data_IF_050661285877
#
_entry.id   IF_050661285877
#
_cell.length_a   1.000
_cell.length_b   1.000
_cell.length_c   1.000
_cell.angle_alpha   90.00
_cell.angle_beta   90.00
_cell.angle_gamma   90.00
#
_symmetry.space_group_name_H-M   'P 1'
#
loop_
_entity.id
_entity.type
_entity.pdbx_description
1 polymer ?
#
# COMPACT_ATOMS: atom_id res chain seq x y z
N UNK A 1 -16.78 13.08 -29.52
CA UNK A 1 -15.33 13.17 -29.00
C UNK A 1 -14.88 11.84 -29.56
N UNK A 2 -13.79 11.97 -29.85
CA UNK A 2 -13.32 10.60 -29.76
C UNK A 2 -12.75 10.50 -28.52
N UNK A 3 -12.80 8.90 -27.58
CA UNK A 3 -12.54 8.55 -26.57
C UNK A 3 -10.98 8.44 -26.56
N UNK A 4 -10.09 9.45 -26.31
CA UNK A 4 -8.40 9.78 -25.75
C UNK A 4 -8.37 7.98 -25.00
N UNK A 5 -7.77 7.14 -26.00
CA UNK A 5 -7.88 5.63 -25.71
C UNK A 5 -6.38 6.04 -24.73
N UNK A 6 -6.64 5.11 -23.17
CA UNK A 6 -5.20 5.09 -22.40
C UNK A 6 -4.15 4.73 -23.05
N UNK A 7 -2.82 5.34 -23.42
CA UNK A 7 -1.66 4.62 -24.18
C UNK A 7 -0.61 4.17 -22.83
N UNK A 8 -0.23 2.80 -22.40
CA UNK A 8 0.40 2.75 -21.52
C UNK A 8 2.31 3.22 -21.67
N UNK A 9 2.49 3.65 -20.74
CA UNK A 9 4.05 4.29 -20.56
C UNK A 9 4.82 3.01 -20.52
N UNK A 10 6.04 3.02 -21.88
CA UNK A 10 7.39 1.97 -22.36
C UNK A 10 8.56 2.72 -21.16
N UNK A 11 9.18 1.64 -20.84
CA UNK A 11 10.51 1.58 -20.25
C UNK A 11 11.39 1.28 -21.71
N UNK A 12 12.63 1.13 -21.09
CA UNK A 12 13.41 0.73 -22.19
C UNK A 12 13.73 -0.90 -21.75
N UNK A 13 13.78 -1.39 -23.65
CA UNK A 13 13.77 -2.35 -23.84
C UNK A 13 14.17 -3.46 -22.95
N UNK A 14 14.17 -5.06 -22.98
CA UNK A 14 15.00 -5.88 -22.22
C UNK A 14 16.00 -6.13 -22.38
N UNK A 15 16.84 -5.96 -23.45
CA UNK A 15 18.18 -6.41 -23.78
C UNK A 15 18.64 -4.91 -23.24
N UNK A 16 18.43 -3.91 -22.81
CA UNK A 16 19.07 -2.56 -22.43
C UNK A 16 18.73 -2.27 -20.66
N UNK A 17 18.59 -3.80 -20.51
CA UNK A 17 18.38 -3.75 -18.50
C UNK A 17 19.45 -4.16 -18.14
N UNK A 18 20.97 -3.77 -18.21
CA UNK A 18 21.74 -4.88 -17.39
C UNK A 18 21.83 -4.52 -16.08
N UNK A 19 21.61 -2.95 -15.20
CA UNK A 19 21.01 -3.08 -13.61
C UNK A 19 20.15 -4.26 -13.23
N UNK A 20 19.15 -4.33 -13.61
CA UNK A 20 17.92 -5.18 -13.81
C UNK A 20 18.53 -6.82 -13.76
N UNK A 21 19.04 -7.29 -14.73
CA UNK A 21 19.68 -8.25 -15.04
C UNK A 21 20.35 -9.07 -13.73
N UNK A 22 21.63 -8.07 -13.84
CA UNK A 22 22.70 -8.51 -12.66
C UNK A 22 22.27 -8.27 -11.19
N UNK A 23 21.12 -7.40 -11.19
CA UNK A 23 20.69 -7.85 -9.65
C UNK A 23 19.61 -8.96 -9.58
N UNK A 24 18.82 -9.33 -10.75
CA UNK A 24 18.16 -10.40 -10.64
C UNK A 24 18.87 -12.04 -10.27
N UNK A 25 19.98 -11.47 -10.84
CA UNK A 25 21.12 -13.13 -10.92
C UNK A 25 21.75 -13.38 -9.53
N UNK A 26 21.99 -12.05 -8.85
CA UNK A 26 22.90 -11.55 -7.38
C UNK A 26 21.56 -12.37 -6.14
N UNK A 27 19.94 -11.73 -6.41
CA UNK A 27 19.00 -12.29 -5.85
C UNK A 27 18.92 -13.70 -6.24
N UNK A 28 18.70 -14.33 -6.87
CA UNK A 28 18.37 -15.83 -7.08
C UNK A 28 19.71 -16.19 -6.57
N UNK A 29 20.73 -16.05 -6.88
CA UNK A 29 22.20 -16.88 -6.19
C UNK A 29 22.37 -16.67 -4.72
N UNK A 30 21.46 -15.21 -4.18
CA UNK A 30 21.65 -15.95 -2.29
C UNK A 30 20.41 -16.60 -2.00
N UNK A 31 19.18 -17.00 -3.01
CA UNK A 31 18.16 -17.89 -2.59
C UNK A 31 18.98 -19.73 -2.71
N UNK A 32 19.65 -19.43 -3.99
CA UNK A 32 20.19 -21.04 -4.48
C UNK A 32 21.36 -21.35 -3.50
N UNK A 33 22.35 -20.86 -3.20
CA UNK A 33 23.18 -20.57 -2.20
C UNK A 33 23.08 -20.88 -1.21
N UNK A 34 22.02 -20.49 -0.29
CA UNK A 34 21.13 -20.55 1.04
C UNK A 34 20.79 -21.34 1.21
N UNK A 35 20.00 -22.07 0.02
CA UNK A 35 18.81 -23.03 0.00
C UNK A 35 17.70 -22.67 0.64
N UNK A 36 17.36 -21.57 0.67
CA UNK A 36 15.86 -20.87 1.10
C UNK A 36 14.64 -19.91 -0.13
N UNK A 37 13.76 -20.43 0.20
CA UNK A 37 12.17 -20.76 -0.48
C UNK A 37 12.15 -18.98 -0.70
N UNK A 38 12.06 -18.13 -2.28
CA UNK A 38 11.66 -16.45 -1.64
C UNK A 38 10.36 -16.27 -0.86
N UNK A 39 9.65 -17.77 -0.81
CA UNK A 39 7.96 -17.30 0.08
C UNK A 39 8.38 -17.43 1.35
N UNK A 40 6.97 -17.03 2.05
CA UNK A 40 7.04 -16.49 3.63
C UNK A 40 7.52 -18.33 4.37
N UNK A 41 7.81 -17.93 5.75
CA UNK A 41 8.47 -19.10 6.49
C UNK A 41 7.47 -19.15 7.77
N UNK A 42 8.08 -20.37 8.91
CA UNK A 42 7.60 -19.63 9.74
C UNK A 42 7.27 -18.72 10.86
N UNK A 43 8.40 -17.96 10.59
CA UNK A 43 8.05 -16.14 11.25
C UNK A 43 6.85 -15.78 10.88
N UNK A 44 6.60 -15.64 9.61
CA UNK A 44 5.68 -15.00 8.30
C UNK A 44 4.11 -15.79 9.28
N UNK A 45 4.19 -16.64 9.39
CA UNK A 45 2.91 -17.28 9.81
C UNK A 45 2.51 -17.61 11.37
N UNK A 46 3.98 -17.40 12.16
CA UNK A 46 3.69 -17.09 13.68
C UNK A 46 2.75 -15.91 13.67
N UNK A 47 4.15 -14.59 13.08
CA UNK A 47 3.13 -13.12 13.16
C UNK A 47 1.72 -13.44 12.73
N UNK A 48 1.69 -14.24 11.22
CA UNK A 48 0.23 -14.12 11.35
C UNK A 48 -1.03 -14.23 12.25
N UNK A 49 -0.46 -15.57 13.10
CA UNK A 49 -1.40 -15.87 14.23
C UNK A 49 -1.54 -14.91 15.44
N UNK A 50 -0.71 -14.08 15.65
CA UNK A 50 -0.34 -13.21 16.80
C UNK A 50 -1.15 -11.79 15.91
N UNK A 51 -1.14 -11.78 14.90
CA UNK A 51 -1.66 -10.45 14.34
C UNK A 51 -3.51 -10.78 14.53
N UNK A 52 -4.02 -11.89 13.69
CA UNK A 52 -4.88 -12.35 13.55
C UNK A 52 -5.53 -12.37 14.81
N UNK A 53 -5.02 -13.61 15.95
CA UNK A 53 -5.61 -13.97 17.36
C UNK A 53 -5.62 -12.33 17.89
N UNK A 54 -4.58 -11.51 17.92
CA UNK A 54 -4.89 -10.15 18.50
C UNK A 54 -6.37 -9.40 18.08
N UNK A 55 -6.47 -9.39 16.58
CA UNK A 55 -7.33 -8.56 16.23
C UNK A 55 -9.17 -9.76 16.72
N UNK A 56 -9.04 -10.86 16.43
CA UNK A 56 -10.45 -11.51 17.29
C UNK A 56 -10.48 -10.98 18.65
N UNK A 57 -9.09 -11.14 19.42
CA UNK A 57 -9.49 -11.31 21.07
C UNK A 57 -9.47 -9.48 20.96
N UNK A 58 -9.31 -8.77 20.45
CA UNK A 58 -9.86 -7.48 20.72
C UNK A 58 -11.21 -7.16 20.28
N UNK A 59 -11.29 -7.99 19.21
CA UNK A 59 -13.06 -7.72 18.08
C UNK A 59 -13.96 -8.47 19.20
N UNK A 60 -13.68 -9.41 19.32
CA UNK A 60 -14.81 -10.27 20.55
C UNK A 60 -14.75 -9.94 22.09
N UNK A 61 -13.90 -9.17 22.38
CA UNK A 61 -13.92 -8.81 23.70
C UNK A 61 -14.82 -7.73 23.31
N UNK A 62 -14.83 -6.54 22.67
CA UNK A 62 -15.40 -5.84 22.48
C UNK A 62 -17.15 -5.74 22.30
N UNK A 63 -17.41 -7.08 21.66
CA UNK A 63 -18.83 -7.04 21.04
C UNK A 63 -19.59 -8.18 22.39
N UNK A 64 -18.92 -9.08 22.97
CA UNK A 64 -18.99 -9.68 23.66
C UNK A 64 -18.82 -9.86 25.58
N UNK A 65 -17.54 -8.81 25.47
CA UNK A 65 -17.57 -8.91 27.33
C UNK A 65 -18.14 -7.62 27.63
N UNK A 66 -18.67 -6.54 26.73
CA UNK A 66 -18.90 -5.00 27.26
C UNK A 66 -18.35 -4.61 28.53
N UNK A 67 -17.51 -4.34 27.62
CA UNK A 67 -15.60 -3.14 28.36
C UNK A 67 -16.33 -2.30 28.86
N UNK A 68 -16.22 -1.79 29.67
CA UNK A 68 -15.77 -0.41 30.60
C UNK A 68 -15.42 0.75 28.90
N UNK A 69 -15.94 1.93 29.18
CA UNK A 69 -15.87 2.92 28.18
C UNK A 69 -13.92 3.35 27.98
N UNK A 70 -13.00 3.43 28.71
CA UNK A 70 -11.73 3.39 28.80
C UNK A 70 -11.27 2.02 27.96
N UNK A 71 -11.62 0.85 28.35
CA UNK A 71 -11.04 -0.42 27.76
C UNK A 71 -11.57 -0.39 26.32
N UNK A 72 -12.89 -0.07 25.91
CA UNK A 72 -13.60 -0.19 24.65
C UNK A 72 -12.87 0.46 23.58
N UNK A 73 -12.13 2.02 23.86
CA UNK A 73 -11.59 2.95 23.29
C UNK A 73 -10.33 2.27 22.76
N UNK A 74 -9.54 1.82 24.06
CA UNK A 74 -8.41 1.11 23.63
C UNK A 74 -8.27 -0.38 22.77
N UNK A 75 -9.38 -1.34 22.69
CA UNK A 75 -10.25 -2.25 21.76
C UNK A 75 -10.03 -2.04 20.28
N UNK A 76 -10.77 -0.57 20.43
CA UNK A 76 -11.07 0.28 19.15
C UNK A 76 -9.98 0.90 18.43
N UNK A 77 -9.00 1.45 19.05
CA UNK A 77 -7.47 1.88 18.94
C UNK A 77 -6.82 0.38 18.63
N UNK A 78 -6.57 -0.86 19.09
CA UNK A 78 -5.81 -1.80 18.69
C UNK A 78 -6.72 -2.46 17.58
N UNK A 79 -7.96 -2.45 17.41
CA UNK A 79 -8.29 -2.63 16.14
C UNK A 79 -7.66 -1.85 14.83
N UNK A 80 -7.66 -0.38 15.00
CA UNK A 80 -7.31 0.36 13.96
C UNK A 80 -6.27 -0.05 13.62
N UNK A 81 -5.15 -0.42 14.71
CA UNK A 81 -3.78 -0.50 14.58
C UNK A 81 -3.46 -2.22 13.93
N UNK A 82 -4.31 -3.17 14.34
CA UNK A 82 -4.00 -4.48 13.65
C UNK A 82 -4.57 -4.54 12.21
N UNK A 83 -5.97 -3.32 11.94
CA UNK A 83 -6.24 -3.37 10.19
C UNK A 83 -5.31 -3.24 9.72
N UNK A 84 -4.52 -2.57 9.82
CA UNK A 84 -3.41 -1.62 9.31
C UNK A 84 -1.78 -2.79 9.21
N UNK A 85 -1.82 -3.29 10.17
CA UNK A 85 -0.68 -4.26 10.53
C UNK A 85 -1.29 -5.62 9.21
N UNK A 86 -2.65 -6.33 9.44
CA UNK A 86 -2.98 -7.19 8.81
C UNK A 86 -2.74 -6.85 7.54
N UNK A 87 -3.28 -5.85 6.75
CA UNK A 87 -3.04 -4.85 5.45
C UNK A 87 -1.63 -5.38 5.00
N UNK A 88 -0.82 -4.75 5.44
CA UNK A 88 1.00 -5.10 5.63
C UNK A 88 1.84 -6.33 5.51
N UNK A 89 1.08 -7.10 6.51
CA UNK A 89 1.86 -8.39 6.67
C UNK A 89 1.08 -10.02 6.16
N UNK A 90 -0.10 -9.54 5.82
CA UNK A 90 -0.94 -10.54 5.67
C UNK A 90 -1.70 -10.93 4.11
N UNK A 91 -2.06 -8.99 4.00
CA UNK A 91 -3.19 -9.22 3.11
C UNK A 91 -2.16 -9.28 1.21
N UNK A 92 -1.13 -8.09 1.78
CA UNK A 92 0.09 -7.30 0.63
C UNK A 92 1.12 -8.34 -0.04
N UNK A 93 1.52 -9.47 1.22
CA UNK A 93 2.46 -10.79 0.57
C UNK A 93 1.26 -11.29 0.03
N UNK A 94 0.19 -12.22 0.68
CA UNK A 94 -0.82 -12.43 -0.58
C UNK A 94 -1.57 -12.55 -1.30
N UNK A 95 -1.52 -10.78 -1.36
CA UNK A 95 -2.00 -10.33 -2.95
C UNK A 95 -1.28 -10.51 -4.05
N UNK A 96 0.37 -10.48 -3.80
CA UNK A 96 1.08 -10.12 -4.74
C UNK A 96 2.16 -12.43 -4.30
N UNK A 97 1.07 -13.00 -3.90
CA UNK A 97 1.49 -14.55 -4.07
C UNK A 97 2.56 -14.64 -3.32
N UNK A 98 3.15 -13.70 -2.36
CA UNK A 98 4.75 -14.08 -1.87
C UNK A 98 4.46 -14.50 -0.44
N UNK A 99 3.27 -14.96 0.25
CA UNK A 99 2.59 -14.83 1.46
C UNK A 99 3.61 -16.71 1.34
N UNK A 100 3.25 -16.98 0.47
CA UNK A 100 3.44 -19.05 0.62
C UNK A 100 3.49 -19.20 -1.00
N UNK A 101 4.35 -20.61 -0.69
CA UNK A 101 4.03 -21.63 -1.80
C UNK A 101 3.20 -22.33 -2.46
N UNK A 102 1.95 -22.16 -1.39
CA UNK A 102 0.91 -22.84 -2.12
C UNK A 102 -0.19 -21.34 -1.88
N UNK A 103 -0.81 -21.76 -2.99
CA UNK A 103 -1.53 -20.77 -4.39
C UNK A 103 -2.86 -20.30 -3.39
N UNK A 104 -3.52 -21.44 -2.52
CA UNK A 104 -5.01 -21.17 -1.75
C UNK A 104 -4.41 -20.30 -0.13
N UNK A 105 -3.10 -20.64 -0.02
CA UNK A 105 -2.59 -19.58 1.15
C UNK A 105 -2.57 -18.06 0.78
N UNK A 106 -2.00 -17.90 -0.43
CA UNK A 106 -1.92 -16.60 -0.92
C UNK A 106 -2.81 -15.98 -1.27
N UNK A 107 -4.25 -16.75 -2.22
CA UNK A 107 -5.41 -16.37 -1.71
C UNK A 107 -6.67 -15.68 -0.50
N UNK A 108 -6.19 -16.57 0.42
CA UNK A 108 -6.53 -16.64 1.89
C UNK A 108 -6.02 -15.44 2.44
N UNK A 109 -4.81 -15.48 2.59
CA UNK A 109 -4.07 -14.35 2.58
C UNK A 109 -4.36 -12.75 2.33
N UNK A 110 -4.15 -12.67 0.97
CA UNK A 110 -5.37 -11.95 0.20
C UNK A 110 -6.82 -11.23 0.60
N UNK A 111 -7.28 -12.20 0.86
CA UNK A 111 -8.52 -12.50 0.86
C UNK A 111 -9.07 -11.41 1.76
N UNK A 112 -7.64 -11.24 3.18
CA UNK A 112 -7.71 -10.47 4.69
C UNK A 112 -8.77 -8.99 4.34
N UNK A 113 -8.06 -8.29 2.98
CA UNK A 113 -8.65 -7.14 2.71
C UNK A 113 -9.89 -7.00 2.77
N UNK A 114 -10.79 -8.24 2.54
CA UNK A 114 -12.26 -8.21 1.95
C UNK A 114 -13.09 -8.48 3.45
N UNK A 115 -12.37 -9.08 4.02
CA UNK A 115 -13.28 -9.45 5.62
C UNK A 115 -12.72 -7.53 6.51
N UNK A 116 -11.69 -7.21 6.30
CA UNK A 116 -11.75 -5.59 6.47
C UNK A 116 -12.04 -4.77 5.40
N UNK A 117 -13.27 -5.09 4.49
CA UNK A 117 -13.97 -4.25 4.10
C UNK A 117 -13.42 -3.41 2.96
N UNK A 118 -12.40 -3.80 2.39
CA UNK A 118 -11.57 -3.10 1.35
C UNK A 118 -11.84 -4.44 0.03
N UNK A 119 -11.65 -4.21 -1.32
CA UNK A 119 -11.54 -5.26 -2.10
C UNK A 119 -10.51 -5.81 -2.79
N UNK A 120 -9.90 -6.77 -2.87
CA UNK A 120 -8.72 -7.46 -3.23
C UNK A 120 -8.78 -7.45 -4.73
N UNK A 121 -10.18 -7.57 -5.35
CA UNK A 121 -9.92 -7.37 -7.04
C UNK A 121 -9.36 -6.06 -6.96
N UNK A 122 -10.19 -4.79 -6.29
CA UNK A 122 -9.64 -3.50 -6.89
C UNK A 122 -8.37 -3.36 -6.41
N UNK A 123 -7.97 -3.51 -5.30
CA UNK A 123 -6.80 -3.55 -4.66
C UNK A 123 -5.80 -4.23 -6.22
N UNK A 124 -5.74 -5.34 -6.19
CA UNK A 124 -4.82 -6.16 -7.18
C UNK A 124 -4.71 -5.10 -8.79
N UNK A 125 -5.72 -4.71 -9.29
CA UNK A 125 -5.42 -3.61 -9.81
C UNK A 125 -4.82 -2.27 -9.58
N UNK A 126 -5.57 -1.70 -8.73
CA UNK A 126 -4.95 -0.32 -8.14
C UNK A 126 -3.58 -0.55 -7.95
N UNK A 127 -2.86 -1.75 -7.45
CA UNK A 127 -2.06 -1.59 -6.84
C UNK A 127 -0.73 -2.57 -7.65
N UNK A 128 -0.92 -3.49 -7.52
CA UNK A 128 -0.23 -4.85 -8.61
C UNK A 128 -0.12 -4.34 -10.28
N UNK A 129 -1.11 -3.92 -11.13
CA UNK A 129 -1.36 -3.61 -12.65
C UNK A 129 -0.70 -2.20 -12.04
N UNK A 130 -1.29 -1.15 -11.77
CA UNK A 130 -0.96 -0.15 -12.49
C UNK A 130 0.00 0.64 -11.30
N UNK A 131 0.43 0.96 -9.97
CA UNK A 131 1.00 1.55 -9.07
C UNK A 131 2.59 0.70 -9.43
N UNK A 132 2.74 -0.83 -9.44
CA UNK A 132 4.03 -1.23 -9.85
C UNK A 132 4.62 -1.19 -11.14
N UNK A 133 3.80 -1.36 -12.05
CA UNK A 133 4.10 -1.05 -13.31
C UNK A 133 4.59 0.44 -13.44
N UNK A 134 3.89 1.43 -13.05
CA UNK A 134 3.86 3.26 -13.64
C UNK A 134 4.25 3.85 -12.54
N UNK A 135 4.74 3.03 -11.00
CA UNK A 135 4.96 4.55 -9.82
C UNK A 135 5.46 6.01 -10.34
N UNK A 136 4.60 6.59 -9.39
CA UNK A 136 5.09 8.11 -9.39
C UNK A 136 4.81 8.72 -11.24
N UNK A 137 4.22 7.53 -12.02
CA UNK A 137 3.51 8.89 -13.13
C UNK A 137 2.40 9.55 -13.31
N UNK A 138 2.38 10.43 -13.35
CA UNK A 138 1.13 11.26 -12.84
C UNK A 138 0.19 11.45 -13.83
N UNK A 139 -1.05 11.16 -13.42
CA UNK A 139 -2.37 10.92 -14.16
C UNK A 139 -2.29 9.08 -14.40
N UNK A 140 -1.29 8.18 -14.24
CA UNK A 140 -1.96 6.86 -14.24
C UNK A 140 -1.75 6.08 -12.49
N UNK A 141 -0.81 6.38 -12.04
CA UNK A 141 -0.89 5.98 -10.81
C UNK A 141 -2.20 6.66 -9.57
N UNK A 142 -2.63 5.62 -9.20
CA UNK A 142 -3.66 6.14 -8.10
C UNK A 142 -3.03 6.21 -7.11
N UNK A 143 -2.27 5.91 -7.06
CA UNK A 143 -1.54 5.82 -5.53
C UNK A 143 -1.71 7.38 -4.96
N UNK A 144 -0.86 8.52 -6.03
CA UNK A 144 -0.79 9.64 -5.85
C UNK A 144 -1.69 10.51 -6.15
N UNK A 145 -2.81 10.08 -6.55
CA UNK A 145 -3.66 10.86 -6.92
C UNK A 145 -5.28 10.62 -5.67
N UNK A 146 -4.62 12.10 -4.69
CA UNK A 146 -5.88 12.09 -4.17
C UNK A 146 -6.87 13.03 -4.13
N UNK A 147 -7.35 13.15 -5.31
CA UNK A 147 -8.19 14.16 -6.14
C UNK A 147 -7.71 15.68 -5.94
N UNK A 148 -8.48 16.39 -5.83
CA UNK A 148 -8.14 18.11 -5.71
C UNK A 148 -7.55 18.31 -3.97
N UNK A 149 -7.85 17.70 -3.74
CA UNK A 149 -7.79 17.56 -1.77
C UNK A 149 -6.26 17.94 -1.53
N UNK A 150 -5.30 17.19 -2.15
CA UNK A 150 -3.81 16.96 -1.93
C UNK A 150 -3.00 17.07 -3.20
N UNK A 151 -2.29 18.12 -3.47
CA UNK A 151 -0.95 18.17 -4.47
C UNK A 151 0.34 17.31 -3.84
N UNK A 152 0.19 15.93 -5.03
CA UNK A 152 1.33 15.26 -4.66
C UNK A 152 2.26 15.22 -5.37
N UNK A 153 2.09 15.70 -6.72
CA UNK A 153 3.32 15.84 -7.63
C UNK A 153 3.15 16.86 -8.37
N UNK A 154 4.42 17.40 -8.78
CA UNK A 154 4.13 18.90 -9.98
C UNK A 154 3.37 18.99 -11.05
N UNK A 155 3.38 18.15 -11.24
CA UNK A 155 2.18 18.14 -12.82
C UNK A 155 0.53 18.46 -12.24
N UNK A 156 0.50 17.81 -11.08
CA UNK A 156 -1.38 18.19 -10.75
C UNK A 156 -1.86 19.78 -10.24
N UNK A 157 -2.90 20.33 -10.60
CA UNK A 157 -3.43 21.52 -10.64
C UNK A 157 -2.87 21.86 -9.06
N UNK A 158 -2.95 23.13 -9.16
CA UNK A 158 -2.71 23.78 -7.76
C UNK A 158 -3.61 24.17 -7.71
N UNK A 159 -4.34 24.31 -6.04
CA UNK A 159 -5.50 25.25 -5.85
C UNK A 159 -5.08 26.09 -4.39
N UNK A 160 -5.80 26.86 -4.41
CA UNK A 160 -5.30 28.04 -3.46
C UNK A 160 -5.43 27.64 -1.72
N UNK A 161 -5.64 26.49 -1.36
CA UNK A 161 -5.40 25.73 -0.16
C UNK A 161 -4.80 24.88 0.29
N UNK A 162 -4.12 24.15 -1.19
CA UNK A 162 -3.18 23.48 -1.14
C UNK A 162 -1.51 23.78 -0.80
N UNK A 163 -1.41 25.31 -0.40
CA UNK A 163 -0.40 26.15 0.69
C UNK A 163 -0.19 25.78 1.91
N UNK A 164 -1.52 24.92 2.29
CA UNK A 164 -1.23 24.86 4.05
C UNK A 164 -1.79 23.05 3.77
N UNK A 165 -1.63 22.59 2.49
CA UNK A 165 -1.89 20.86 2.98
C UNK A 165 -1.10 19.83 4.27
N UNK A 166 0.54 20.89 3.79
CA UNK A 166 1.31 20.50 4.78
C UNK A 166 0.65 20.41 6.31
N UNK A 167 -0.45 20.80 7.11
CA UNK A 167 -1.30 21.08 7.98
C UNK A 167 -2.03 19.93 8.10
N UNK A 168 -2.83 19.98 6.99
CA UNK A 168 -4.23 19.34 6.93
C UNK A 168 -3.96 17.73 6.59
N UNK A 169 -3.17 17.41 5.83
CA UNK A 169 -2.80 15.80 4.81
C UNK A 169 -2.80 15.21 6.52
N UNK A 170 -2.45 15.27 7.58
CA UNK A 170 -2.54 13.83 8.60
C UNK A 170 -4.25 14.03 8.81
N UNK A 171 -5.62 14.53 8.87
CA UNK A 171 -6.80 14.67 8.90
C UNK A 171 -7.06 13.93 7.83
N UNK A 172 -6.69 14.22 6.66
CA UNK A 172 -7.15 13.21 5.16
C UNK A 172 -6.57 11.94 5.42
N UNK A 173 -5.56 11.83 5.70
CA UNK A 173 -4.55 10.14 5.84
C UNK A 173 -5.57 9.73 6.37
N UNK A 174 -6.34 10.16 7.30
CA UNK A 174 -6.57 9.46 9.07
C UNK A 174 -8.28 8.65 8.13
N UNK A 175 -9.30 9.36 7.12
CA UNK A 175 -9.64 9.10 6.60
C UNK A 175 -9.95 8.11 5.03
N UNK A 176 -8.58 7.64 5.23
CA UNK A 176 -8.81 7.16 3.92
C UNK A 176 -9.17 5.29 3.89
N UNK A 177 -9.13 5.00 5.30
CA UNK A 177 -9.77 3.38 5.69
C UNK A 177 -11.56 3.81 5.24
N UNK A 178 -11.79 4.65 5.71
CA UNK A 178 -13.48 4.78 6.11
C UNK A 178 -13.51 5.28 4.88
N UNK A 179 -12.94 6.03 3.65
CA UNK A 179 -13.27 6.14 2.30
C UNK A 179 -12.97 5.21 0.80
N UNK A 180 -12.30 4.02 1.34
CA UNK A 180 -12.11 2.85 0.71
C UNK A 180 -13.60 2.24 1.27
N UNK A 181 -13.97 2.05 2.39
CA UNK A 181 -14.88 0.79 2.55
C UNK A 181 -16.33 1.61 1.85
N UNK A 182 -16.06 2.63 2.51
CA UNK A 182 -18.00 3.43 2.09
C UNK A 182 -18.01 3.94 0.70
N UNK A 183 -16.95 4.09 -0.22
CA UNK A 183 -16.73 4.95 -1.64
C UNK A 183 -16.00 4.30 -2.44
N UNK A 184 -14.68 3.91 -2.32
CA UNK A 184 -13.44 4.22 -3.92
C UNK A 184 -13.77 2.61 -4.42
N UNK A 185 -14.31 1.65 -3.57
CA UNK A 185 -14.44 0.35 -4.42
C UNK A 185 -15.37 0.46 -4.93
N UNK A 186 -16.46 0.99 -4.42
CA UNK A 186 -18.01 0.98 -5.40
C UNK A 186 -18.04 2.00 -6.33
N UNK A 187 -16.73 3.35 -6.57
CA UNK A 187 -16.77 4.12 -7.50
C UNK A 187 -16.19 3.07 -8.42
N UNK A 188 -15.13 2.31 -8.43
CA UNK A 188 -14.37 1.66 -9.07
C UNK A 188 -15.06 0.62 -9.72
N UNK A 189 -15.74 -0.42 -8.86
CA UNK A 189 -16.96 -1.44 -9.54
C UNK A 189 -17.69 -1.01 -10.45
N UNK A 190 -18.36 0.05 -10.19
CA UNK A 190 -19.40 0.86 -11.22
C UNK A 190 -18.47 1.28 -12.22
N UNK A 191 -17.87 1.67 -12.54
CA UNK A 191 -17.21 2.92 -13.42
C UNK A 191 -16.21 1.57 -14.18
N UNK A 192 -15.83 0.73 -13.80
CA UNK A 192 -15.22 -0.52 -14.09
C UNK A 192 -13.89 -0.14 -14.61
N UNK A 193 -13.15 0.86 -13.97
CA UNK A 193 -11.70 1.26 -14.15
C UNK A 193 -11.04 2.09 -12.98
N UNK A 194 -9.71 1.89 -12.55
CA UNK A 194 -8.87 2.50 -11.75
C UNK A 194 -8.23 3.43 -12.09
N UNK A 195 -8.31 5.04 -12.10
CA UNK A 195 -7.76 5.84 -12.77
C UNK A 195 -8.12 5.88 -14.22
N UNK A 196 -7.08 5.59 -15.41
CA UNK A 196 -7.57 5.83 -16.27
C UNK A 196 -7.34 3.90 -17.06
N UNK A 197 -6.91 3.17 -16.68
CA UNK A 197 -6.84 2.01 -16.05
C UNK A 197 -8.27 0.86 -16.20
N UNK A 198 -8.46 0.45 -17.62
CA UNK A 198 -9.93 -0.43 -16.89
C UNK A 198 -10.00 -1.77 -16.22
N UNK A 199 -10.78 -2.05 -15.54
CA UNK A 199 -10.67 -3.38 -14.67
C UNK A 199 -10.75 -4.33 -15.56
N UNK A 200 -10.13 -5.90 -15.75
CA UNK A 200 -10.54 -6.94 -15.97
C UNK A 200 -12.28 -7.26 -15.78
N UNK A 201 -12.95 -7.29 -16.94
CA UNK A 201 -14.03 -7.98 -16.95
C UNK A 201 -14.28 -9.15 -15.75
N UNK A 202 -15.49 -9.01 -14.70
CA UNK A 202 -15.41 -10.27 -13.35
C UNK A 202 -16.69 -10.77 -13.71
N UNK A 203 -16.15 -11.93 -13.33
CA UNK A 203 -17.26 -13.38 -13.23
C UNK A 203 -18.37 -13.24 -12.77
N UNK A 204 -19.43 -13.87 -12.74
CA UNK A 204 -20.45 -13.78 -11.86
C UNK A 204 -19.79 -14.24 -10.49
N UNK A 205 -19.07 -14.87 -10.28
CA UNK A 205 -18.84 -15.58 -8.99
C UNK A 205 -17.87 -14.25 -8.52
N UNK A 206 -17.35 -13.55 -8.98
CA UNK A 206 -16.31 -12.33 -8.51
C UNK A 206 -17.21 -11.23 -8.18
N UNK A 207 -18.41 -10.78 -8.94
CA UNK A 207 -19.29 -10.18 -8.65
C UNK A 207 -20.23 -10.34 -7.22
N UNK A 208 -20.40 -11.77 -7.62
CA UNK A 208 -21.19 -12.42 -6.16
C UNK A 208 -20.49 -12.52 -4.74
N UNK A 209 -18.85 -12.74 -4.62
CA UNK A 209 -17.99 -12.67 -3.59
C UNK A 209 -17.97 -11.17 -3.26
N UNK A 210 -18.04 -9.84 -4.05
CA UNK A 210 -17.83 -8.49 -4.13
C UNK A 210 -18.92 -8.22 -3.21
N UNK A 211 -19.94 -8.39 -3.43
CA UNK A 211 -21.34 -7.63 -2.83
C UNK A 211 -21.36 -8.98 -1.08
N UNK A 212 -20.97 -10.00 -1.32
CA UNK A 212 -21.05 -10.68 -0.03
C UNK A 212 -20.07 -10.22 1.10
N UNK A 213 -18.54 -9.97 0.60
CA UNK A 213 -18.07 -9.20 1.42
C UNK A 213 -18.41 -8.13 1.97
N UNK A 214 -18.51 -7.29 1.18
CA UNK A 214 -19.32 -6.07 1.26
C UNK A 214 -20.63 -6.29 2.52
N UNK A 215 -21.24 -7.00 2.27
CA UNK A 215 -22.62 -7.33 3.19
C UNK A 215 -22.14 -7.67 4.53
N UNK A 216 -21.18 -9.15 4.93
CA UNK A 216 -20.61 -9.51 5.73
C UNK A 216 -19.90 -8.51 6.70
N UNK A 217 -18.89 -7.31 5.94
CA UNK A 217 -18.41 -6.56 6.22
C UNK A 217 -19.04 -5.58 7.13
N UNK A 218 -20.36 -5.11 6.53
CA UNK A 218 -21.12 -4.24 7.27
C UNK A 218 -21.97 -5.09 8.59
N UNK A 219 -22.29 -6.27 7.72
CA UNK A 219 -23.28 -6.96 9.51
C UNK A 219 -21.92 -6.97 10.70
N UNK A 220 -20.83 -7.34 10.59
CA UNK A 220 -19.75 -7.13 11.37
C UNK A 220 -19.10 -6.32 11.84
N UNK A 221 -18.60 -5.30 10.92
CA UNK A 221 -18.50 -4.21 11.37
C UNK A 221 -19.19 -2.85 11.96
N UNK A 222 -20.76 -2.57 11.48
CA UNK A 222 -21.65 -2.11 11.48
C UNK A 222 -22.66 -3.03 12.45
N UNK A 223 -23.71 -3.75 11.94
CA UNK A 223 -24.54 -4.06 12.57
C UNK A 223 -24.04 -4.54 13.91
N UNK A 224 -23.62 -5.57 13.64
CA UNK A 224 -23.46 -6.48 14.92
C UNK A 224 -23.04 -5.28 16.16
N UNK A 225 -21.62 -4.62 15.97
CA UNK A 225 -20.94 -3.33 17.29
C UNK A 225 -22.22 -2.44 17.93
N UNK A 226 -22.95 -1.96 16.52
CA UNK A 226 -23.99 -1.39 16.75
C UNK A 226 -25.10 -1.81 17.65
N UNK A 227 -25.70 -3.06 17.32
CA UNK A 227 -26.72 -3.68 18.54
C UNK A 227 -26.01 -3.85 20.13
N UNK A 228 -24.66 -3.87 19.97
CA UNK A 228 -24.51 -4.60 21.36
C UNK A 228 -23.68 -3.12 22.38
N UNK A 229 -23.13 -2.26 21.43
CA UNK A 229 -22.83 -1.19 22.32
C UNK A 229 -23.60 0.44 21.85
N UNK A 230 -24.59 -0.12 21.74
CA UNK A 230 -25.38 1.17 20.68
C UNK A 230 -24.76 2.01 19.60
N UNK A 231 -25.66 2.71 19.46
CA UNK A 231 -25.25 3.90 17.83
C UNK A 231 -23.84 4.73 18.29
N UNK A 232 -24.17 5.21 19.27
CA UNK A 232 -23.14 6.48 19.62
C UNK A 232 -21.66 6.06 20.10
N UNK A 233 -21.82 5.15 21.55
CA UNK A 233 -20.58 4.56 21.37
C UNK A 233 -19.54 3.69 20.00
N UNK A 234 -20.22 2.90 19.49
CA UNK A 234 -19.91 2.28 17.77
C UNK A 234 -19.54 3.42 17.24
N UNK A 235 -20.21 4.63 16.92
CA UNK A 235 -19.95 5.64 15.60
C UNK A 235 -18.55 5.99 16.00
N UNK A 236 -17.99 6.54 17.68
CA UNK A 236 -17.38 7.21 17.93
C UNK A 236 -16.14 6.23 17.94
N UNK A 237 -16.15 5.01 17.88
CA UNK A 237 -15.44 3.48 18.12
C UNK A 237 -14.77 3.13 16.42
N UNK A 238 -15.89 2.78 15.70
CA UNK A 238 -15.60 3.25 14.54
C UNK A 238 -14.72 3.59 13.96
N UNK A 239 -14.96 5.00 14.13
CA UNK A 239 -14.44 6.31 13.14
C UNK A 239 -12.69 6.48 14.38
N UNK A 240 -12.80 6.01 15.42
CA UNK A 240 -11.83 5.80 16.05
C UNK A 240 -10.42 4.96 15.30
N UNK A 241 -11.35 3.56 15.25
CA UNK A 241 -10.52 2.53 14.17
C UNK A 241 -10.30 2.56 13.24
N UNK A 242 -11.17 3.60 11.79
CA UNK A 242 -11.04 3.45 10.60
C UNK A 242 -10.12 4.81 10.61
N UNK A 243 -9.95 6.08 11.60
CA UNK A 243 -8.74 6.83 11.18
C UNK A 243 -7.77 6.49 11.71
N UNK A 244 -7.28 5.55 12.55
CA UNK A 244 -6.23 5.54 12.83
C UNK A 244 -5.45 4.19 12.16
N UNK A 245 -6.73 2.84 11.45
CA UNK A 245 -5.62 2.58 10.50
C UNK A 245 -5.50 3.60 9.02
N UNK A 246 -6.74 4.24 8.56
CA UNK A 246 -6.12 5.25 7.58
C UNK A 246 -4.86 5.89 7.60
N UNK A 247 -4.85 6.47 8.89
CA UNK A 247 -3.52 7.13 8.80
C UNK A 247 -2.57 6.15 8.58
N UNK A 248 -1.99 5.49 9.42
CA UNK A 248 -0.76 4.41 9.71
C UNK A 248 -0.70 3.71 8.14
N UNK A 249 -1.91 3.77 7.29
CA UNK A 249 -2.31 2.86 5.82
C UNK A 249 -1.17 4.16 5.57
N UNK A 250 -2.09 4.63 5.68
CA UNK A 250 -1.17 6.32 4.40
C UNK A 250 -0.16 6.84 4.47
N UNK A 251 0.45 7.04 5.83
CA UNK A 251 1.76 8.04 6.04
C UNK A 251 2.40 6.74 5.81
N UNK A 252 2.77 5.15 6.30
CA UNK A 252 3.12 4.31 5.86
C UNK A 252 3.57 4.07 3.95
N UNK A 253 2.56 4.17 3.15
CA UNK A 253 2.46 4.59 1.76
C UNK A 253 3.10 5.58 0.99
N UNK A 254 3.20 6.42 1.97
CA UNK A 254 3.29 8.02 1.57
C UNK A 254 4.61 8.28 1.84
N UNK A 255 5.27 7.61 2.70
CA UNK A 255 6.82 7.98 3.08
C UNK A 255 7.54 7.27 2.60
N UNK A 256 7.25 5.91 1.17
CA UNK A 256 7.88 5.36 0.50
C UNK A 256 7.98 6.34 -1.08
N UNK A 257 6.83 6.73 -1.51
CA UNK A 257 6.71 7.35 -2.85
C UNK A 257 6.35 9.11 -2.64
N UNK A 258 6.23 9.59 -2.04
CA UNK A 258 5.69 10.91 -1.69
C UNK A 258 6.65 11.63 -0.86
N UNK A 259 7.94 11.88 -1.20
CA UNK A 259 9.41 12.36 0.01
C UNK A 259 10.02 13.18 -1.14
N UNK A 260 10.73 13.87 -0.54
CA UNK A 260 11.97 15.31 -1.52
C UNK A 260 12.81 14.53 -2.42
N UNK A 261 13.10 13.13 -2.50
CA UNK A 261 13.94 12.30 -3.07
C UNK A 261 13.44 11.39 -3.68
N UNK A 262 11.90 11.26 -4.08
CA UNK A 262 11.41 10.42 -4.90
C UNK A 262 11.05 11.22 -6.06
N UNK A 263 10.88 10.98 -7.78
CA UNK A 263 10.86 11.45 -8.20
C UNK A 263 9.73 11.01 -9.13
N UNK A 264 8.70 12.44 -9.77
CA UNK A 264 7.71 11.97 -10.67
C UNK A 264 7.67 12.27 -11.82
N UNK A 265 7.07 11.78 -13.37
CA UNK A 265 6.41 11.44 -14.28
C UNK A 265 5.67 12.20 -14.94
N UNK A 266 5.43 13.12 -15.19
CA UNK A 266 3.68 13.84 -16.18
C UNK A 266 4.05 12.93 -16.91
N UNK A 267 2.66 12.50 -17.03
CA UNK A 267 2.29 11.92 -18.15
C UNK A 267 0.44 12.75 -18.87
N UNK A 268 0.79 12.77 -20.46
CA UNK A 268 -0.12 13.13 -20.93
C UNK A 268 -1.32 12.28 -21.60
N UNK A 269 -2.47 11.84 -20.93
CA UNK A 269 -3.42 11.23 -21.96
C UNK A 269 -3.83 11.53 -23.33
N UNK A 270 -3.37 10.11 -23.81
CA UNK A 270 -3.55 9.69 -25.23
C UNK A 270 -2.06 10.07 -25.80
N UNK A 271 -1.00 10.90 -25.90
CA UNK A 271 0.29 10.52 -25.98
C UNK A 271 1.10 8.87 -25.00
N UNK A 272 1.85 8.88 -25.90
CA UNK A 272 3.28 7.58 -25.03
C UNK A 272 4.36 8.15 -24.57
N UNK A 273 4.22 7.73 -23.33
CA UNK A 273 5.45 8.17 -23.17
C UNK A 273 6.49 7.10 -22.56
N UNK A 274 7.65 7.37 -23.08
CA UNK A 274 8.83 6.38 -23.75
C UNK A 274 10.03 7.15 -22.76
N UNK A 275 10.66 6.15 -21.62
CA UNK A 275 11.64 6.58 -21.29
C UNK A 275 12.47 5.71 -21.50
N UNK A 276 13.53 6.54 -21.54
CA UNK A 276 15.22 5.59 -21.54
C UNK A 276 15.84 4.82 -20.44
N UNK A 277 15.19 4.91 -19.41
CA UNK A 277 14.92 4.48 -18.41
C UNK A 277 15.05 3.04 -17.97
N UNK A 278 15.97 1.96 -17.19
CA UNK A 278 15.32 0.93 -17.19
C UNK A 278 14.33 0.75 -15.89
N UNK A 279 13.56 0.30 -16.14
CA UNK A 279 12.06 -0.24 -15.28
C UNK A 279 12.69 -0.58 -13.89
N UNK A 280 13.39 -1.32 -13.60
CA UNK A 280 14.44 -1.33 -12.43
C UNK A 280 15.02 -0.14 -11.50
N UNK A 281 15.91 0.60 -12.58
CA UNK A 281 16.43 2.08 -11.63
C UNK A 281 15.01 3.32 -12.08
N UNK A 282 13.70 3.05 -12.92
CA UNK A 282 13.10 3.78 -12.25
C UNK A 282 12.09 3.69 -11.46
N UNK A 283 12.18 2.52 -10.74
CA UNK A 283 11.33 1.82 -9.68
C UNK A 283 12.45 2.50 -8.26
N UNK A 284 13.57 2.64 -8.51
CA UNK A 284 14.98 3.28 -7.65
C UNK A 284 14.52 4.63 -7.38
N UNK A 285 14.31 5.32 -8.67
CA UNK A 285 14.41 6.86 -8.17
C UNK A 285 12.65 7.21 -8.05
N UNK A 286 11.60 6.40 -7.99
CA UNK A 286 10.18 6.87 -7.82
C UNK A 286 10.14 6.42 -6.47
N UNK A 287 10.95 5.52 -5.25
CA UNK A 287 10.81 4.97 -4.01
C UNK A 287 11.79 5.15 -3.06
N UNK A 288 11.14 5.22 -2.10
CA UNK A 288 12.34 5.27 -0.76
C UNK A 288 12.25 4.41 0.48
N UNK A 289 13.32 4.15 0.83
CA UNK A 289 13.53 3.17 2.24
C UNK A 289 13.35 4.27 3.58
N UNK A 290 13.09 3.90 4.61
CA UNK A 290 12.87 4.72 5.85
C UNK A 290 12.94 3.60 7.05
N UNK A 291 13.97 4.33 8.23
CA UNK A 291 14.09 3.26 9.27
C UNK A 291 14.17 1.38 9.15
N UNK A 292 14.98 1.56 8.10
CA UNK A 292 15.33 -0.23 7.53
C UNK A 292 16.22 -0.48 8.93
N UNK A 293 16.69 0.02 9.69
CA UNK A 293 17.37 -0.45 10.93
C UNK A 293 16.30 -0.58 12.03
N UNK A 294 15.12 -0.33 11.82
CA UNK A 294 14.24 -0.58 13.06
C UNK A 294 13.25 -2.01 13.10
N UNK A 295 14.11 -2.84 14.17
CA UNK A 295 13.46 -4.18 14.24
C UNK A 295 11.99 -4.15 14.46
N UNK A 296 11.13 -3.25 15.25
CA UNK A 296 9.92 -3.03 15.65
C UNK A 296 9.22 -2.56 14.33
N UNK A 297 9.48 -1.48 13.47
CA UNK A 297 9.18 -0.98 12.51
C UNK A 297 8.96 -1.80 11.39
N UNK A 298 10.16 -2.83 10.84
CA UNK A 298 10.01 -4.08 10.33
C UNK A 298 8.79 -5.19 10.22
N UNK A 299 8.87 -5.39 11.48
CA UNK A 299 7.72 -6.09 12.14
C UNK A 299 6.71 -5.87 11.84
N UNK A 300 6.12 -4.35 12.46
CA UNK A 300 4.53 -4.21 12.55
C UNK A 300 4.29 -3.69 10.64
N UNK A 301 5.25 -3.24 10.15
CA UNK A 301 5.02 -2.87 8.76
C UNK A 301 5.19 -3.65 7.88
N UNK A 302 5.28 -5.09 7.92
CA UNK A 302 5.33 -6.25 6.87
C UNK A 302 6.39 -5.46 5.87
N UNK A 303 7.44 -4.97 6.21
CA UNK A 303 8.88 -4.71 5.50
C UNK A 303 8.51 -3.80 4.60
N UNK A 304 7.45 -3.10 4.58
CA UNK A 304 7.20 -1.71 3.47
C UNK A 304 8.06 -0.53 4.02
N UNK A 305 8.62 -0.65 5.19
CA UNK A 305 9.94 -0.08 5.37
C UNK A 305 10.93 0.08 4.58
N UNK A 306 10.44 -0.98 3.21
CA UNK A 306 12.27 -1.83 2.73
C UNK A 306 11.16 -1.84 1.14
N UNK A 307 10.66 -0.22 0.84
CA UNK A 307 9.84 -0.17 -0.70
C UNK A 307 10.65 -0.31 -1.79
N UNK A 308 11.97 -0.19 -1.70
CA UNK A 308 12.71 -0.08 -2.93
C UNK A 308 12.65 -1.61 -3.48
N UNK A 309 13.20 -2.69 -2.25
CA UNK A 309 12.84 -3.96 -2.64
C UNK A 309 11.75 -4.52 -2.67
N UNK A 310 10.40 -4.18 -2.42
CA UNK A 310 9.74 -4.86 -2.75
C UNK A 310 8.86 -4.16 -3.81
N UNK A 311 8.87 -3.14 -4.61
CA UNK A 311 9.08 -2.84 -5.89
C UNK A 311 9.57 -3.56 -7.03
N UNK A 312 11.00 -3.64 -6.49
CA UNK A 312 11.62 -4.59 -7.15
C UNK A 312 11.91 -5.98 -7.44
N UNK A 313 11.15 -6.63 -6.33
CA UNK A 313 10.63 -8.01 -6.27
C UNK A 313 9.54 -8.49 -5.41
N UNK A 314 8.13 -7.68 -5.92
CA UNK A 314 6.65 -7.93 -5.07
C UNK A 314 6.90 -9.14 -4.84
N UNK A 315 7.24 -10.37 -5.61
CA UNK A 315 6.83 -12.01 -5.66
C UNK A 315 7.71 -12.40 -4.08
N UNK A 316 8.68 -11.55 -3.80
CA UNK A 316 9.48 -12.02 -2.58
C UNK A 316 8.76 -11.74 -1.43
N UNK A 317 8.83 -13.03 -0.45
CA UNK A 317 8.20 -12.58 0.88
C UNK A 317 9.07 -11.11 1.76
N UNK A 318 8.20 -9.99 2.24
CA UNK A 318 9.20 -9.46 3.15
C UNK A 318 9.71 -9.68 4.03
N UNK A 319 9.94 -10.85 4.64
CA UNK A 319 10.92 -11.43 5.70
C UNK A 319 12.30 -11.32 5.09
N UNK A 320 12.61 -11.21 3.59
CA UNK A 320 14.13 -11.47 2.89
C UNK A 320 14.43 -10.04 2.62
N UNK A 321 13.63 -9.02 2.87
CA UNK A 321 13.83 -7.49 2.09
C UNK A 321 14.99 -7.07 3.20
N UNK A 322 15.51 -7.22 4.28
CA UNK A 322 16.56 -6.84 5.24
C UNK A 322 18.08 -7.61 4.98
N UNK A 323 17.95 -8.77 4.02
CA UNK A 323 18.89 -9.48 3.57
C UNK A 323 19.02 -8.67 1.85
N UNK A 324 17.91 -8.65 1.44
CA UNK A 324 17.78 -7.96 -0.38
C UNK A 324 18.11 -6.99 -0.22
N UNK A 325 17.94 -6.34 0.66
CA UNK A 325 18.90 -4.90 0.65
C UNK A 325 19.89 -4.68 0.71
N UNK A 326 20.82 -5.34 1.10
CA UNK A 326 22.34 -5.20 1.11
C UNK A 326 22.47 -5.80 -0.41
N UNK A 327 21.95 -6.51 -1.34
CA UNK A 327 22.62 -6.80 -2.65
C UNK A 327 21.78 -5.58 -3.38
N UNK A 328 20.74 -4.68 -3.15
CA UNK A 328 20.27 -3.80 -4.21
C UNK A 328 21.22 -2.89 -3.80
N UNK A 329 21.53 -2.48 -2.56
CA UNK A 329 22.50 -1.14 -2.03
C UNK A 329 23.85 -1.27 -3.00
N UNK A 330 24.35 -3.06 -2.98
CA UNK A 330 25.95 -2.95 -3.64
C UNK A 330 25.54 -2.75 -4.63
N UNK A 331 24.59 -3.58 -5.43
CA UNK A 331 24.30 -3.75 -7.01
C UNK A 331 23.87 -1.92 -7.47
N UNK A 332 23.37 -1.33 -6.70
CA UNK A 332 23.05 0.06 -6.84
C UNK A 332 24.36 1.14 -6.90
N UNK A 333 25.15 0.68 -6.23
CA UNK A 333 26.56 1.51 -6.09
C UNK A 333 27.41 0.95 -7.55
N UNK A 334 27.53 0.05 -7.88
CA UNK A 334 28.60 -0.68 -8.59
C UNK A 334 27.63 0.41 -10.04
N UNK A 335 26.76 0.28 -10.48
CA UNK A 335 25.90 0.91 -11.65
C UNK A 335 25.01 2.33 -11.50
N UNK A 336 25.89 2.84 -9.98
CA UNK A 336 25.87 4.48 -9.81
C UNK A 336 24.55 4.90 -9.87
N UNK A 337 23.41 4.17 -9.58
CA UNK A 337 21.98 3.95 -9.27
C UNK A 337 22.00 4.84 -7.40
N UNK A 338 21.24 5.69 -7.74
CA UNK A 338 20.50 6.34 -6.47
C UNK A 338 20.01 5.28 -5.52
N UNK A 339 20.24 4.72 -4.23
CA UNK A 339 19.39 4.19 -3.17
C UNK A 339 18.96 5.62 -2.31
N UNK A 340 17.81 5.39 -2.35
CA UNK A 340 16.90 6.07 -1.17
C UNK A 340 16.50 5.64 -0.06
N UNK A 341 17.32 5.97 0.95
CA UNK A 341 17.13 5.30 2.73
C UNK A 341 17.09 6.31 3.31
N UNK A 342 15.90 6.87 4.69
CA UNK A 342 15.85 7.70 5.08
C UNK A 342 16.04 6.70 6.89
N UNK A 343 17.40 7.41 7.99
CA UNK A 343 17.83 6.54 8.26
C UNK A 343 16.66 6.55 9.69
N UNK A 344 15.81 7.38 9.76
CA UNK A 344 14.68 7.00 10.87
C UNK A 344 13.02 7.16 10.39
N UNK A 345 12.24 7.08 10.97
CA UNK A 345 10.77 7.70 10.62
C UNK A 345 10.86 8.85 10.85
N UNK A 346 11.11 9.44 11.75
CA UNK A 346 10.85 11.06 11.82
C UNK A 346 11.61 11.54 10.77
N UNK A 347 12.49 11.47 9.72
CA UNK A 347 13.25 12.24 9.05
C UNK A 347 12.84 11.55 7.65
N UNK A 348 12.21 10.77 6.97
CA UNK A 348 10.74 10.13 6.02
C UNK A 348 9.71 11.12 6.30
N UNK A 349 9.05 11.16 7.14
CA UNK A 349 8.13 11.79 7.96
C UNK A 349 8.21 13.65 7.43
N UNK A 350 9.55 14.14 7.67
CA UNK A 350 9.81 15.23 7.78
C UNK A 350 9.88 15.24 6.10
N UNK A 351 10.92 14.45 5.46
CA UNK A 351 10.88 15.04 4.21
C UNK A 351 9.56 14.77 3.35
N UNK A 352 8.52 13.95 3.80
CA UNK A 352 7.24 13.79 3.89
C UNK A 352 6.51 15.71 3.38
N UNK A 353 6.57 16.04 4.90
CA UNK A 353 5.90 16.62 4.94
C UNK A 353 6.39 18.09 4.29
N UNK A 354 8.07 18.45 4.18
CA UNK A 354 8.63 19.19 3.32
C UNK A 354 8.15 19.29 1.93
N UNK A 355 7.66 18.20 1.63
CA UNK A 355 7.37 17.29 -0.35
C UNK A 355 6.05 18.14 0.15
N UNK A 356 5.17 18.22 0.66
CA UNK A 356 4.06 18.83 0.28
C UNK A 356 3.83 20.10 0.93
N UNK A 357 4.68 20.51 1.42
CA UNK A 357 4.89 21.66 1.48
C UNK A 357 5.70 22.83 0.27
N UNK A 358 6.03 21.99 -0.42
CA UNK A 358 6.93 22.35 -1.66
C UNK A 358 5.85 22.34 -3.01
N UNK A 359 4.94 20.96 -2.87
CA UNK A 359 3.89 21.11 -4.29
C UNK A 359 2.98 21.63 -4.05
N UNK A 360 2.74 22.43 -2.41
CA UNK A 360 1.93 23.84 -1.93
C UNK A 360 1.78 24.89 -2.37
N UNK A 361 3.36 24.95 -2.54
CA UNK A 361 3.88 26.16 -3.21
C UNK A 361 4.62 26.85 -4.32
N UNK A 362 4.73 25.78 -5.02
CA UNK A 362 5.33 25.37 -6.64
C UNK A 362 4.15 26.47 -7.13
N UNK A 363 4.23 27.12 -8.47
CA UNK A 363 3.47 27.59 -9.45
C UNK A 363 2.62 26.23 -10.12
#
# INVERSE_FOLDING_TARGET
>A
MSEIRFRAPRFAPKAGQPFYQELTKRVNAYFEQNNISPKGNAKLYVKTGILIGGFLTAYLGLVLAAPSFSTAWMLWLALGLLTAAIGFNIMHDGAHGSFSKHNWLNEMAGHTVNFLGASILMWKTKHNTVHHTFTNIEGVDDDIDAGSLLRMAPGQERRGFHRFQHLYFSTLYALLYIYWVVYTDYKKYFSGKVGQVPIPKLTRFQHISFWAWKALHLVLFVGLPMWKLGFLPWLGGFMLMGMTAGFVLSIVFQLAHVVTEASFTPYVAGETLETEDEWAIYQMKTTANFATKSKFLTWFLGGLNFQVEHHLFPRISHIHYPDLSKIVKETAAEFNVQYHEFKTFASAVRSHVQHLRMMGQMA
#
